data_IF_877278180987
#
_entry.id   IF_877278180987
#
_cell.length_a   1.000
_cell.length_b   1.000
_cell.length_c   1.000
_cell.angle_alpha   90.00
_cell.angle_beta   90.00
_cell.angle_gamma   90.00
#
_symmetry.space_group_name_H-M   'P 1'
#
loop_
_entity.id
_entity.type
_entity.pdbx_description
1 polymer ?
#
# COMPACT_ATOMS: atom_id res chain seq x y z
N UNK A 1 14.06 -14.29 4.25
CA UNK A 1 12.71 -14.49 4.39
C UNK A 1 11.87 -14.99 2.80
N UNK A 2 11.22 -16.23 2.51
CA UNK A 2 10.82 -16.15 0.80
C UNK A 2 10.07 -15.00 0.58
N UNK A 3 10.73 -14.31 -0.46
CA UNK A 3 9.78 -13.72 -1.63
C UNK A 3 9.13 -14.61 -2.56
N UNK A 4 7.89 -14.32 -2.35
CA UNK A 4 6.95 -14.49 -4.08
C UNK A 4 7.68 -14.40 -5.10
N UNK A 5 8.79 -13.21 -5.18
CA UNK A 5 9.58 -13.04 -6.52
C UNK A 5 10.14 -14.25 -6.66
N UNK A 6 10.92 -15.14 -5.45
CA UNK A 6 11.40 -16.09 -5.67
C UNK A 6 11.32 -17.72 -6.42
N UNK A 7 9.52 -17.03 -6.23
CA UNK A 7 8.96 -18.49 -6.97
C UNK A 7 8.62 -18.55 -8.33
N UNK A 8 8.82 -19.28 -8.57
CA UNK A 8 8.75 -19.66 -10.67
C UNK A 8 7.50 -20.04 -11.16
N UNK A 9 6.95 -19.17 -11.70
CA UNK A 9 5.67 -19.00 -12.48
C UNK A 9 5.18 -20.74 -12.99
N UNK A 10 6.47 -21.09 -13.36
CA UNK A 10 6.05 -22.47 -14.20
C UNK A 10 5.53 -23.49 -12.92
N UNK A 11 6.33 -23.27 -12.03
CA UNK A 11 6.33 -24.33 -10.77
C UNK A 11 4.69 -23.93 -10.33
N UNK A 12 3.94 -22.75 -10.33
CA UNK A 12 2.84 -22.29 -9.39
C UNK A 12 1.71 -23.04 -10.45
N UNK A 13 2.08 -22.79 -11.92
CA UNK A 13 1.13 -23.37 -13.03
C UNK A 13 0.76 -24.69 -13.07
N UNK A 14 1.85 -25.85 -12.73
CA UNK A 14 2.23 -27.10 -12.27
C UNK A 14 1.02 -26.98 -10.98
N UNK A 15 1.57 -26.13 -10.03
CA UNK A 15 0.76 -26.27 -8.99
C UNK A 15 -0.74 -26.61 -9.03
N UNK A 16 -1.22 -24.95 -9.22
CA UNK A 16 -2.62 -25.08 -10.04
C UNK A 16 -2.99 -26.00 -11.02
N UNK A 17 -2.37 -26.85 -11.48
CA UNK A 17 -2.58 -27.94 -12.99
C UNK A 17 -3.14 -29.19 -12.01
N UNK A 18 -2.51 -29.55 -10.50
CA UNK A 18 -1.99 -30.91 -9.92
C UNK A 18 -3.56 -30.64 -8.98
N UNK A 19 -3.72 -29.28 -8.23
CA UNK A 19 -4.81 -29.19 -7.70
C UNK A 19 -6.33 -29.29 -8.30
N UNK A 20 -6.47 -28.82 -9.47
CA UNK A 20 -7.60 -29.22 -10.33
C UNK A 20 -7.55 -30.60 -10.73
N UNK A 21 -6.62 -31.59 -10.83
CA UNK A 21 -6.97 -32.57 -11.88
C UNK A 21 -6.83 -33.80 -10.96
N UNK A 22 -6.13 -33.41 -9.57
CA UNK A 22 -5.84 -34.40 -8.74
C UNK A 22 -4.98 -35.52 -9.16
N UNK A 23 -3.95 -35.22 -10.32
CA UNK A 23 -3.33 -36.19 -10.91
C UNK A 23 -1.84 -35.81 -11.60
N UNK A 24 -0.80 -35.69 -10.74
CA UNK A 24 0.45 -35.33 -11.87
C UNK A 24 0.76 -35.57 -13.50
N UNK A 25 -0.14 -37.18 -13.68
CA UNK A 25 -0.03 -37.55 -15.54
C UNK A 25 -0.86 -36.36 -16.13
N UNK A 26 -1.89 -36.21 -15.45
CA UNK A 26 -3.21 -35.20 -15.99
C UNK A 26 -2.84 -33.96 -16.37
N UNK A 27 -1.99 -33.48 -14.78
CA UNK A 27 -1.86 -32.39 -15.19
C UNK A 27 -0.59 -31.77 -15.80
N UNK A 28 0.66 -32.75 -16.29
CA UNK A 28 1.79 -32.99 -17.16
C UNK A 28 1.07 -32.86 -18.82
N UNK A 29 0.34 -33.80 -19.01
CA UNK A 29 -0.43 -33.30 -20.77
C UNK A 29 -1.35 -32.16 -20.24
N UNK A 30 -1.76 -32.07 -20.03
CA UNK A 30 -2.18 -30.17 -19.71
C UNK A 30 -1.61 -29.07 -20.30
N UNK A 31 -0.01 -29.37 -19.11
CA UNK A 31 1.05 -28.16 -19.43
C UNK A 31 1.44 -28.42 -20.63
N UNK A 32 1.17 -29.73 -21.10
CA UNK A 32 2.50 -30.19 -22.72
C UNK A 32 4.01 -30.42 -21.82
N UNK A 33 3.98 -30.71 -20.46
CA UNK A 33 5.40 -31.21 -19.81
C UNK A 33 5.44 -32.76 -19.35
N UNK A 34 6.89 -33.56 -19.03
CA UNK A 34 6.63 -34.87 -18.89
C UNK A 34 6.07 -34.30 -17.06
N UNK A 35 5.51 -35.77 -17.12
CA UNK A 35 5.06 -36.24 -15.60
C UNK A 35 6.44 -35.57 -14.52
N UNK A 36 7.88 -36.39 -14.69
CA UNK A 36 9.00 -36.16 -13.58
C UNK A 36 9.35 -34.54 -14.01
N UNK A 37 9.11 -33.73 -14.63
CA UNK A 37 9.10 -32.38 -14.48
C UNK A 37 7.99 -31.47 -13.84
N UNK A 38 6.64 -31.81 -13.85
CA UNK A 38 5.53 -31.74 -13.01
C UNK A 38 6.09 -31.85 -11.51
N UNK A 39 6.01 -33.55 -11.28
CA UNK A 39 6.54 -33.85 -9.72
C UNK A 39 7.59 -33.01 -9.08
N UNK A 40 8.99 -32.77 -10.26
CA UNK A 40 10.27 -31.65 -9.87
C UNK A 40 9.93 -30.37 -9.57
N UNK A 41 8.68 -30.01 -10.14
CA UNK A 41 7.89 -28.33 -9.94
C UNK A 41 7.20 -28.41 -8.32
N UNK A 42 6.70 -29.33 -7.86
CA UNK A 42 6.22 -29.75 -6.96
C UNK A 42 7.55 -29.66 -5.94
N UNK A 43 7.95 -30.43 -5.90
CA UNK A 43 9.06 -30.96 -5.25
C UNK A 43 9.90 -29.28 -4.35
N UNK A 44 10.01 -28.52 -5.46
CA UNK A 44 11.09 -27.59 -5.53
C UNK A 44 10.23 -26.27 -4.72
N UNK A 45 8.78 -26.55 -4.99
CA UNK A 45 8.19 -25.09 -4.43
C UNK A 45 7.97 -25.95 -2.59
N UNK A 46 7.04 -26.89 -2.54
CA UNK A 46 7.48 -27.83 -1.09
C UNK A 46 8.33 -27.42 -0.32
N UNK A 47 9.91 -27.64 -1.07
CA UNK A 47 11.20 -27.03 -0.42
C UNK A 47 11.73 -26.01 -0.32
N UNK A 48 11.40 -24.92 -1.38
CA UNK A 48 11.17 -23.40 -1.01
C UNK A 48 10.22 -22.95 -0.03
N UNK A 49 9.00 -23.33 0.28
CA UNK A 49 8.10 -23.26 1.37
C UNK A 49 8.52 -23.68 3.05
N UNK A 50 9.40 -24.96 2.80
CA UNK A 50 9.66 -25.82 3.88
C UNK A 50 8.43 -26.51 4.49
N UNK A 51 7.14 -27.09 3.64
CA UNK A 51 5.82 -27.55 3.73
C UNK A 51 5.50 -28.23 2.97
N UNK A 52 4.78 -29.73 3.13
CA UNK A 52 4.14 -30.32 2.64
C UNK A 52 2.86 -29.63 1.60
N UNK A 53 2.44 -29.79 0.44
CA UNK A 53 1.28 -29.03 -0.03
C UNK A 53 0.41 -29.84 -0.63
N UNK A 54 1.05 -31.06 -1.08
CA UNK A 54 0.29 -32.55 -1.30
C UNK A 54 0.03 -33.81 0.22
N UNK A 55 -1.12 -34.20 0.48
CA UNK A 55 -0.81 -35.80 0.81
C UNK A 55 -1.33 -36.84 -0.23
N UNK A 56 -0.63 -37.60 -0.39
CA UNK A 56 -1.16 -39.07 -1.22
C UNK A 56 -2.18 -39.60 -0.37
N UNK A 57 -3.69 -40.04 -1.55
CA UNK A 57 -3.95 -40.50 -1.50
C UNK A 57 -4.42 -41.94 -2.15
N UNK A 58 -5.39 -42.93 -1.64
CA UNK A 58 -5.64 -43.89 -2.99
C UNK A 58 -5.69 -43.57 -4.25
N UNK A 59 -6.68 -42.54 -4.55
CA UNK A 59 -7.23 -41.33 -5.31
C UNK A 59 -6.92 -40.10 -5.97
N UNK A 60 -5.53 -40.54 -5.58
CA UNK A 60 -4.60 -39.54 -6.46
C UNK A 60 -4.20 -37.94 -5.13
N UNK A 61 -3.57 -36.97 -5.49
CA UNK A 61 -3.03 -35.90 -4.76
C UNK A 61 -4.00 -35.50 -4.34
N UNK A 62 -3.92 -34.88 -2.91
CA UNK A 62 -4.82 -34.28 -2.70
C UNK A 62 -4.38 -33.04 -1.39
N UNK A 63 -4.38 -31.32 -1.68
CA UNK A 63 -3.93 -30.58 -0.98
C UNK A 63 -4.06 -30.62 0.15
N UNK A 64 -2.69 -30.35 1.29
CA UNK A 64 -2.92 -30.53 2.14
C UNK A 64 -3.09 -28.90 2.61
N UNK A 65 -3.85 -28.63 4.01
CA UNK A 65 -4.56 -27.55 4.73
C UNK A 65 -3.47 -26.05 3.93
N UNK A 66 -2.07 -26.38 3.63
CA UNK A 66 -0.96 -25.25 3.14
C UNK A 66 -0.86 -24.95 2.30
N UNK A 67 -1.20 -26.10 1.58
CA UNK A 67 -1.86 -26.19 0.09
C UNK A 67 -3.02 -25.62 -0.73
N UNK A 68 -4.23 -25.81 0.49
CA UNK A 68 -5.17 -25.29 0.35
C UNK A 68 -5.69 -23.65 0.15
N UNK A 69 -4.53 -23.19 1.37
CA UNK A 69 -4.59 -21.72 1.73
C UNK A 69 -3.53 -21.23 0.45
N UNK A 70 -2.70 -21.79 0.22
CA UNK A 70 -1.77 -20.87 -0.52
C UNK A 70 -2.33 -20.95 -2.11
N UNK A 71 -2.98 -22.08 -2.62
CA UNK A 71 -3.83 -22.33 -4.03
C UNK A 71 -4.71 -21.09 -4.24
N UNK A 72 -5.01 -20.74 -3.19
CA UNK A 72 -6.23 -19.02 -3.59
C UNK A 72 -5.44 -18.27 -3.75
N UNK A 73 -4.48 -18.16 -3.26
CA UNK A 73 -3.04 -16.75 -3.44
C UNK A 73 -2.51 -17.03 -4.81
N UNK A 74 -1.94 -18.20 -5.34
CA UNK A 74 -1.56 -18.42 -6.60
C UNK A 74 -2.43 -18.37 -7.58
N UNK A 75 -3.77 -19.37 -7.91
CA UNK A 75 -4.65 -18.67 -8.48
C UNK A 75 -4.88 -17.12 -8.35
N UNK A 76 -5.40 -16.23 -7.54
CA UNK A 76 -5.10 -14.57 -7.32
C UNK A 76 -4.20 -14.19 -8.57
N UNK A 77 -2.86 -14.43 -7.87
CA UNK A 77 -1.67 -13.88 -8.95
C UNK A 77 -1.34 -14.69 -10.34
N UNK A 78 -1.97 -15.91 -10.33
CA UNK A 78 -2.08 -16.16 -12.09
C UNK A 78 -3.03 -15.36 -12.96
N UNK A 79 -4.33 -15.54 -12.34
CA UNK A 79 -5.33 -14.51 -12.62
C UNK A 79 -5.50 -12.82 -12.99
N UNK A 80 -4.53 -12.27 -12.16
CA UNK A 80 -3.96 -10.76 -12.48
C UNK A 80 -3.25 -10.97 -13.86
N UNK A 81 -1.94 -11.69 -13.84
CA UNK A 81 -1.36 -11.35 -14.92
C UNK A 81 -2.21 -11.74 -16.16
N UNK A 82 -2.67 -13.12 -16.08
CA UNK A 82 -4.07 -13.54 -17.12
C UNK A 82 -4.54 -12.51 -17.76
N UNK A 83 -5.38 -11.17 -16.54
CA UNK A 83 -6.45 -10.44 -16.60
C UNK A 83 -5.14 -9.47 -17.43
N UNK A 84 -4.14 -8.79 -17.19
CA UNK A 84 -3.22 -7.97 -17.49
C UNK A 84 -2.57 -8.15 -19.14
N UNK A 85 -2.34 -9.32 -19.02
CA UNK A 85 -2.64 -9.48 -20.29
C UNK A 85 -3.28 -9.43 -21.53
N UNK A 86 -4.55 -10.13 -21.28
CA UNK A 86 -6.06 -9.60 -21.74
C UNK A 86 -5.88 -7.89 -21.75
N UNK A 87 -5.80 -7.27 -21.32
CA UNK A 87 -5.96 -6.26 -21.20
C UNK A 87 -4.91 -5.47 -22.29
N UNK A 88 -4.02 -5.75 -22.16
CA UNK A 88 -2.68 -5.35 -23.18
C UNK A 88 -3.26 -6.22 -24.43
N UNK A 89 -4.27 -6.90 -24.78
CA UNK A 89 -4.25 -7.85 -26.11
C UNK A 89 -2.89 -8.34 -26.75
N UNK A 90 -2.39 -8.83 -25.64
CA UNK A 90 -1.57 -10.20 -25.52
C UNK A 90 -2.23 -11.41 -26.13
N UNK A 91 -1.36 -12.24 -27.09
CA UNK A 91 -2.05 -13.46 -27.69
C UNK A 91 -2.38 -14.73 -26.21
N UNK A 92 -3.51 -15.34 -26.82
CA UNK A 92 -4.20 -16.61 -25.35
C UNK A 92 -2.65 -17.47 -25.07
N UNK A 93 -1.25 -17.71 -25.89
CA UNK A 93 -0.58 -18.77 -25.61
C UNK A 93 0.54 -17.83 -24.62
N UNK A 94 0.50 -16.78 -24.41
CA UNK A 94 2.11 -16.12 -24.05
C UNK A 94 2.09 -16.30 -22.26
N UNK A 95 0.93 -16.45 -21.45
CA UNK A 95 1.16 -16.49 -20.47
C UNK A 95 1.71 -17.78 -20.08
N UNK A 96 1.69 -19.00 -20.78
CA UNK A 96 2.32 -20.01 -21.05
C UNK A 96 4.27 -20.41 -21.15
N UNK A 97 4.65 -19.06 -21.66
CA UNK A 97 6.06 -19.02 -22.27
C UNK A 97 6.51 -18.06 -21.40
N UNK A 98 6.30 -17.35 -20.33
CA UNK A 98 6.43 -16.35 -19.45
C UNK A 98 7.11 -16.86 -18.65
N UNK A 99 8.49 -16.16 -17.93
CA UNK A 99 8.96 -16.69 -16.80
C UNK A 99 9.09 -15.30 -15.92
N UNK A 100 9.80 -16.07 -14.53
CA UNK A 100 9.78 -15.06 -13.41
C UNK A 100 10.76 -14.52 -13.53
N UNK A 101 11.78 -14.55 -14.56
CA UNK A 101 13.08 -14.04 -15.00
C UNK A 101 12.31 -12.46 -15.75
N UNK A 102 11.74 -13.09 -16.79
CA UNK A 102 10.69 -11.91 -17.72
C UNK A 102 9.62 -10.84 -17.03
N UNK A 103 9.39 -11.67 -15.80
CA UNK A 103 8.25 -10.37 -14.87
C UNK A 103 9.11 -9.70 -13.27
N UNK A 104 10.22 -10.07 -13.16
CA UNK A 104 11.54 -9.26 -12.96
C UNK A 104 12.34 -8.31 -13.47
N UNK A 105 12.78 -8.56 -14.57
CA UNK A 105 13.19 -7.89 -15.29
C UNK A 105 12.25 -6.16 -15.76
N UNK A 106 10.67 -6.72 -16.08
CA UNK A 106 10.38 -5.85 -16.39
C UNK A 106 9.62 -4.76 -15.05
N UNK A 107 9.31 -5.43 -13.89
CA UNK A 107 9.58 -4.98 -12.63
C UNK A 107 10.63 -3.70 -12.38
N UNK A 108 11.90 -4.27 -12.55
CA UNK A 108 13.51 -3.87 -12.15
C UNK A 108 13.41 -2.61 -12.74
N UNK A 109 13.20 -2.51 -14.36
CA UNK A 109 13.67 -1.43 -15.09
C UNK A 109 12.50 -0.30 -14.81
N UNK A 110 11.47 -0.68 -14.27
CA UNK A 110 10.39 0.12 -14.38
C UNK A 110 10.27 0.97 -13.03
N UNK A 111 11.25 -0.04 -11.84
CA UNK A 111 11.74 0.89 -10.72
C UNK A 111 13.07 1.77 -10.91
N UNK A 112 14.07 1.40 -11.61
CA UNK A 112 15.00 2.15 -11.41
C UNK A 112 15.15 3.02 -12.90
N UNK A 113 14.54 3.47 -13.55
CA UNK A 113 14.22 3.84 -14.78
C UNK A 113 15.79 3.63 -15.66
N UNK A 114 16.39 2.64 -15.66
CA UNK A 114 17.55 2.02 -16.12
C UNK A 114 17.97 0.35 -15.87
N UNK A 115 18.35 0.31 -17.03
CA UNK A 115 18.96 -1.21 -17.28
C UNK A 115 20.16 -1.20 -16.68
N UNK A 116 21.28 -0.35 -16.42
CA UNK A 116 22.18 -0.66 -15.84
C UNK A 116 21.79 -1.01 -14.11
N UNK A 117 20.94 -0.16 -13.49
CA UNK A 117 20.63 -0.22 -11.90
C UNK A 117 19.93 -1.40 -11.86
N UNK A 118 19.10 -1.40 -13.04
CA UNK A 118 18.31 -2.82 -12.50
C UNK A 118 18.89 -3.96 -12.30
N UNK A 119 19.73 -4.17 -13.64
CA UNK A 119 20.80 -5.28 -13.69
C UNK A 119 21.33 -5.30 -11.93
N UNK A 120 22.25 -4.20 -11.72
CA UNK A 120 22.38 -4.25 -10.37
C UNK A 120 21.78 -4.74 -9.37
N UNK A 121 20.29 -4.40 -9.26
CA UNK A 121 19.25 -4.17 -8.32
C UNK A 121 18.90 -5.80 -8.09
N UNK A 122 18.68 -6.86 -9.20
CA UNK A 122 18.50 -8.06 -9.68
C UNK A 122 19.69 -8.89 -9.33
N UNK A 123 20.91 -8.35 -9.15
CA UNK A 123 22.12 -9.39 -9.22
C UNK A 123 22.50 -10.16 -10.33
N UNK A 124 21.81 -9.26 -11.48
CA UNK A 124 22.78 -10.36 -12.94
C UNK A 124 23.67 -9.30 -13.75
N UNK A 125 24.04 -9.55 -14.85
CA UNK A 125 24.66 -8.75 -15.83
C UNK A 125 23.56 -7.78 -16.67
N UNK A 126 24.02 -6.65 -16.85
CA UNK A 126 23.31 -5.99 -17.90
C UNK A 126 22.69 -6.61 -18.86
N UNK A 127 23.73 -7.57 -19.99
CA UNK A 127 22.95 -7.99 -21.00
C UNK A 127 22.18 -9.25 -21.06
N UNK A 128 22.09 -10.20 -19.63
CA UNK A 128 21.16 -10.67 -19.20
C UNK A 128 19.84 -10.30 -18.99
N UNK A 129 20.21 -8.69 -18.26
CA UNK A 129 18.73 -8.49 -18.10
C UNK A 129 17.74 -7.70 -19.53
N UNK A 130 18.92 -7.55 -20.20
CA UNK A 130 18.32 -6.61 -21.55
C UNK A 130 17.60 -8.02 -22.34
N UNK A 131 18.37 -9.28 -22.37
CA UNK A 131 18.05 -10.21 -23.22
C UNK A 131 16.55 -10.64 -22.70
N UNK A 132 16.32 -10.83 -21.34
CA UNK A 132 14.97 -11.03 -20.69
C UNK A 132 14.00 -9.62 -20.93
N UNK A 133 14.36 -8.84 -21.11
CA UNK A 133 13.47 -7.59 -21.30
C UNK A 133 12.98 -7.99 -22.80
N UNK A 134 14.29 -8.04 -24.00
CA UNK A 134 13.59 -7.99 -24.87
C UNK A 134 13.08 -9.21 -25.39
N UNK A 135 13.05 -10.52 -24.69
CA UNK A 135 12.35 -11.61 -25.06
C UNK A 135 11.20 -11.45 -24.57
N UNK A 136 10.71 -10.96 -23.41
CA UNK A 136 9.06 -10.11 -23.41
C UNK A 136 8.80 -9.53 -24.22
N UNK A 137 8.94 -8.41 -24.72
CA UNK A 137 8.55 -7.95 -25.66
C UNK A 137 8.27 -8.63 -27.13
N UNK A 138 9.39 -9.31 -27.54
CA UNK A 138 9.07 -10.65 -28.48
C UNK A 138 7.89 -11.36 -28.27
N UNK A 139 7.61 -12.13 -27.08
CA UNK A 139 6.84 -12.91 -26.47
C UNK A 139 5.33 -12.44 -26.41
N UNK A 140 5.22 -10.87 -26.63
CA UNK A 140 4.30 -10.00 -26.31
C UNK A 140 3.70 -9.47 -28.05
N UNK A 141 4.55 -9.24 -28.51
CA UNK A 141 4.33 -8.30 -30.07
C UNK A 141 4.29 -7.12 -29.38
N UNK A 142 5.36 -6.46 -28.44
CA UNK A 142 4.61 -5.46 -27.76
C UNK A 142 5.54 -4.28 -27.01
N UNK A 143 5.88 -3.22 -27.38
CA UNK A 143 6.66 -2.30 -27.01
C UNK A 143 6.81 -2.12 -25.64
N UNK A 144 7.79 -2.10 -24.94
CA UNK A 144 7.23 -2.55 -23.23
C UNK A 144 7.82 -1.18 -22.84
N UNK A 145 8.99 -0.64 -23.37
CA UNK A 145 10.01 -0.01 -22.94
C UNK A 145 9.69 1.33 -23.51
N UNK A 146 10.42 2.54 -23.26
CA UNK A 146 10.45 3.57 -23.98
C UNK A 146 11.58 4.44 -23.28
N UNK A 147 12.36 5.09 -23.97
CA UNK A 147 13.69 6.33 -24.14
C UNK A 147 13.13 7.08 -23.66
N UNK A 148 13.41 8.04 -22.77
CA UNK A 148 13.04 9.25 -22.34
C UNK A 148 14.46 10.18 -21.92
N UNK A 149 14.37 11.55 -21.81
CA UNK A 149 15.55 12.21 -21.28
C UNK A 149 16.02 11.85 -19.83
N UNK A 150 15.13 11.21 -18.94
CA UNK A 150 15.08 10.47 -17.83
C UNK A 150 16.01 9.21 -17.59
N UNK A 151 16.26 8.90 -18.69
CA UNK A 151 16.46 7.42 -18.61
C UNK A 151 15.76 6.73 -19.88
N UNK A 152 15.16 5.22 -18.75
CA UNK A 152 14.36 4.65 -19.71
C UNK A 152 12.95 4.53 -18.37
N UNK A 153 11.81 4.54 -19.48
CA UNK A 153 10.09 4.28 -18.78
C UNK A 153 9.59 3.21 -19.42
N UNK A 154 8.69 3.13 -18.65
CA UNK A 154 7.61 1.75 -19.57
C UNK A 154 6.60 2.23 -20.13
N UNK A 155 6.03 1.82 -21.32
CA UNK A 155 4.79 2.65 -22.31
C UNK A 155 3.73 2.28 -20.70
N UNK A 156 1.96 2.71 -21.34
CA UNK A 156 1.03 2.30 -21.28
C UNK A 156 0.60 0.91 -20.92
N UNK A 157 1.30 0.07 -21.61
CA UNK A 157 1.30 -1.40 -22.06
C UNK A 157 2.38 -2.22 -21.12
N UNK A 158 3.04 -1.78 -20.48
CA UNK A 158 4.10 -1.89 -19.95
C UNK A 158 4.01 -1.47 -18.17
N UNK A 159 3.56 -0.50 -18.34
CA UNK A 159 2.22 0.05 -16.90
C UNK A 159 1.42 -0.77 -16.33
N UNK A 160 1.09 -1.14 -17.13
CA UNK A 160 -0.63 -2.29 -17.01
C UNK A 160 -0.21 -3.59 -15.79
N UNK A 161 1.22 -4.19 -17.06
CA UNK A 161 1.74 -5.24 -16.87
C UNK A 161 2.98 -5.02 -15.26
N UNK A 162 3.69 -4.31 -14.88
CA UNK A 162 4.59 -3.92 -13.99
C UNK A 162 3.29 -4.00 -12.64
N UNK A 163 2.47 -2.92 -12.95
CA UNK A 163 1.03 -3.21 -11.73
C UNK A 163 0.57 -4.98 -11.44
N UNK A 164 0.58 -5.32 -12.35
CA UNK A 164 0.17 -6.71 -12.42
C UNK A 164 0.86 -7.95 -11.71
N UNK A 165 2.02 -7.57 -11.99
CA UNK A 165 3.46 -7.95 -11.32
C UNK A 165 3.36 -8.05 -10.33
N UNK A 166 3.72 -6.56 -9.54
CA UNK A 166 3.72 -6.60 -8.53
C UNK A 166 3.09 -6.55 -7.13
N UNK A 167 1.36 -6.71 -7.65
CA UNK A 167 0.67 -7.48 -7.17
C UNK A 167 0.60 -9.41 -6.90
N UNK A 168 0.80 -9.88 -8.09
CA UNK A 168 1.15 -10.91 -8.03
C UNK A 168 2.19 -11.44 -7.19
N UNK A 169 2.96 -10.98 -7.17
CA UNK A 169 4.55 -10.94 -6.10
C UNK A 169 3.68 -10.67 -4.70
N UNK A 170 3.42 -10.05 -4.59
CA UNK A 170 1.83 -9.30 -3.32
C UNK A 170 1.54 -10.64 -2.92
N UNK A 171 0.89 -11.26 -4.04
CA UNK A 171 -0.46 -12.38 -3.56
C UNK A 171 0.44 -13.70 -3.24
N UNK A 172 1.58 -13.41 -3.53
CA UNK A 172 2.19 -15.04 -3.29
C UNK A 172 3.52 -14.23 -1.82
N UNK A 173 3.88 -13.43 -1.84
CA UNK A 173 3.92 -13.06 -0.48
C UNK A 173 3.05 -13.51 0.70
N UNK A 174 1.90 -12.97 0.71
CA UNK A 174 0.99 -13.17 1.49
C UNK A 174 0.28 -14.76 1.88
N UNK A 175 0.73 -15.58 0.33
CA UNK A 175 0.54 -16.69 0.56
C UNK A 175 1.80 -17.82 1.37
N UNK A 176 2.86 -16.86 1.44
CA UNK A 176 3.80 -17.23 2.60
C UNK A 176 3.61 -17.03 3.74
N UNK A 177 2.81 -15.42 3.87
CA UNK A 177 2.58 -15.53 5.57
C UNK A 177 1.20 -16.36 5.75
N UNK A 178 0.40 -17.07 4.87
CA UNK A 178 -0.69 -17.85 5.48
C UNK A 178 -0.35 -19.36 5.89
N UNK A 179 0.41 -19.94 5.46
CA UNK A 179 1.27 -20.50 5.38
C UNK A 179 1.82 -20.61 6.67
N UNK A 180 2.62 -19.69 7.23
CA UNK A 180 3.64 -19.72 8.25
C UNK A 180 2.52 -19.43 9.52
N UNK A 181 1.57 -18.31 9.50
CA UNK A 181 0.02 -18.33 10.08
C UNK A 181 -0.45 -20.08 10.18
N UNK A 182 -0.82 -20.70 9.77
CA UNK A 182 -1.15 -22.20 9.72
C UNK A 182 -0.53 -22.78 10.56
N UNK A 183 1.11 -22.93 10.28
CA UNK A 183 1.82 -23.68 10.78
C UNK A 183 2.83 -23.50 12.13
N UNK A 184 3.32 -22.19 12.28
CA UNK A 184 4.08 -21.80 13.73
C UNK A 184 2.86 -21.04 14.15
N UNK A 185 1.49 -20.48 13.71
CA UNK A 185 0.26 -19.36 14.54
C UNK A 185 0.82 -18.19 14.42
N UNK A 186 2.60 -18.06 13.59
CA UNK A 186 2.89 -16.54 13.72
C UNK A 186 2.65 -16.02 12.20
N UNK A 187 2.94 -14.73 12.15
CA UNK A 187 2.94 -13.60 11.33
C UNK A 187 3.72 -12.94 11.10
N UNK A 188 4.67 -12.40 9.71
CA UNK A 188 5.51 -12.06 9.92
C UNK A 188 5.70 -10.44 9.07
N UNK A 189 5.14 -10.07 8.50
CA UNK A 189 5.20 -9.06 7.70
C UNK A 189 4.21 -7.96 7.73
N UNK A 190 3.38 -6.66 7.90
CA UNK A 190 2.29 -5.96 7.95
C UNK A 190 2.73 -4.51 7.03
N UNK A 191 1.98 -4.19 6.38
CA UNK A 191 2.61 -3.25 5.33
C UNK A 191 1.42 -1.86 5.70
N UNK A 192 1.74 -1.08 6.19
CA UNK A 192 0.83 0.11 6.50
C UNK A 192 1.11 1.62 6.06
N UNK A 193 0.67 1.75 4.86
CA UNK A 193 0.59 3.40 4.67
C UNK A 193 -0.18 4.49 6.10
N UNK A 194 0.44 5.18 6.88
CA UNK A 194 -0.26 6.40 7.51
C UNK A 194 -0.14 7.71 6.82
N UNK A 195 -1.17 8.15 6.49
CA UNK A 195 -1.16 9.81 6.28
C UNK A 195 -1.03 10.40 7.63
N UNK A 196 -1.15 11.94 7.55
CA UNK A 196 -0.36 12.43 8.57
C UNK A 196 -0.82 12.29 9.86
N UNK A 197 -2.45 12.77 9.97
CA UNK A 197 -3.08 12.18 11.54
C UNK A 197 -2.85 10.55 11.90
N UNK A 198 -2.88 9.98 11.06
CA UNK A 198 -2.85 8.49 11.40
C UNK A 198 -1.56 8.32 12.65
N UNK A 199 -0.42 9.03 12.06
CA UNK A 199 0.80 9.01 12.50
C UNK A 199 1.08 9.04 14.01
N UNK A 200 0.60 10.10 14.11
CA UNK A 200 0.83 10.84 15.61
C UNK A 200 -0.31 10.23 16.66
N UNK A 201 -1.33 10.44 15.71
CA UNK A 201 -2.73 9.53 17.14
C UNK A 201 -3.26 8.24 16.95
N UNK A 202 -3.45 7.57 15.75
CA UNK A 202 -4.18 6.36 15.16
C UNK A 202 -2.97 5.54 15.30
N UNK A 203 -1.79 4.92 14.97
CA UNK A 203 -1.04 4.22 14.79
C UNK A 203 -0.47 3.57 15.86
N UNK A 204 0.04 4.56 16.64
CA UNK A 204 0.80 4.14 18.17
C UNK A 204 0.17 3.30 19.02
N UNK A 205 -0.97 3.68 19.42
CA UNK A 205 -2.10 2.99 20.14
C UNK A 205 -2.08 1.48 19.68
N UNK A 206 -2.48 1.65 18.55
CA UNK A 206 -2.99 0.47 17.58
C UNK A 206 -1.81 -0.46 17.38
N UNK A 207 -0.31 -0.03 17.28
CA UNK A 207 0.86 -0.73 17.24
C UNK A 207 1.46 -1.15 18.39
N UNK A 208 1.39 -0.72 19.38
CA UNK A 208 1.33 -1.31 20.75
C UNK A 208 0.57 -2.44 21.10
N UNK A 209 -0.78 -2.30 20.84
CA UNK A 209 -1.92 -3.08 21.06
C UNK A 209 -1.49 -4.40 20.03
N UNK A 210 -1.16 -4.08 18.98
CA UNK A 210 -0.75 -5.25 18.25
C UNK A 210 0.61 -5.78 18.69
N UNK A 211 1.35 -5.27 19.28
CA UNK A 211 2.84 -5.55 19.66
C UNK A 211 2.87 -6.40 20.86
N UNK A 212 1.48 -6.00 21.33
CA UNK A 212 1.02 -7.01 23.08
C UNK A 212 0.27 -8.49 22.69
N UNK A 213 -0.32 -8.90 21.96
CA UNK A 213 -0.91 -9.69 20.96
C UNK A 213 -0.01 -10.46 20.03
N UNK A 214 0.93 -9.95 19.53
CA UNK A 214 1.55 -10.72 18.49
C UNK A 214 3.35 -10.16 18.64
N UNK A 215 4.04 -10.45 19.24
CA UNK A 215 5.35 -10.08 19.84
C UNK A 215 6.51 -10.36 18.19
N UNK A 216 6.11 -10.88 17.59
CA UNK A 216 6.74 -11.46 16.35
C UNK A 216 6.53 -10.71 15.44
N UNK A 217 5.28 -9.93 15.01
CA UNK A 217 4.88 -9.51 13.72
C UNK A 217 6.61 -8.35 13.46
N UNK A 218 6.28 -8.13 12.52
CA UNK A 218 7.30 -7.14 11.70
C UNK A 218 5.98 -6.25 11.10
N UNK A 219 5.96 -4.81 11.41
CA UNK A 219 5.39 -3.96 10.50
C UNK A 219 6.04 -3.02 10.11
N UNK A 220 6.17 -2.79 8.94
CA UNK A 220 6.69 -1.77 8.02
C UNK A 220 5.30 -0.40 7.98
N UNK A 221 5.55 0.60 8.48
CA UNK A 221 4.89 1.88 8.06
C UNK A 221 5.26 2.98 7.48
N UNK A 222 4.92 3.10 6.37
CA UNK A 222 4.95 3.80 5.19
C UNK A 222 4.70 5.09 5.48
N UNK A 223 5.00 6.36 5.38
CA UNK A 223 4.79 7.79 5.12
C UNK A 223 5.18 8.13 4.14
N UNK A 224 4.08 9.20 3.36
CA UNK A 224 4.23 9.69 1.68
C UNK A 224 3.36 10.71 1.45
N UNK A 225 3.18 11.10 1.03
CA UNK A 225 2.19 12.11 0.32
C UNK A 225 0.85 11.46 0.04
N UNK A 226 -0.29 11.72 -0.54
CA UNK A 226 -1.24 10.73 -0.54
C UNK A 226 -1.15 10.29 -1.97
N UNK A 227 -0.80 10.84 -3.06
CA UNK A 227 -0.91 10.37 -4.08
C UNK A 227 -0.15 9.04 -4.42
N UNK A 228 1.74 9.21 -3.67
CA UNK A 228 2.68 8.01 -3.73
C UNK A 228 2.16 7.25 -2.90
N UNK A 229 1.46 7.45 -1.68
CA UNK A 229 1.05 6.58 -0.61
C UNK A 229 -0.64 5.08 -1.81
N UNK A 230 -0.91 6.51 -2.20
CA UNK A 230 -1.99 5.37 -3.32
C UNK A 230 -1.72 4.87 -4.20
N UNK A 231 -0.24 4.99 -4.82
CA UNK A 231 0.46 4.60 -6.26
C UNK A 231 0.80 3.30 -5.38
N UNK A 232 1.50 3.38 -3.45
CA UNK A 232 1.98 2.52 -3.28
C UNK A 232 0.99 1.59 -3.01
N UNK A 233 -0.09 1.43 -2.57
CA UNK A 233 -1.52 0.76 -2.11
C UNK A 233 -1.65 0.43 -3.77
N UNK A 234 -2.24 0.63 -5.33
CA UNK A 234 -2.00 0.23 -6.17
C UNK A 234 -1.34 -0.83 -6.73
N UNK A 235 0.08 -0.92 -6.35
CA UNK A 235 1.14 -1.48 -6.48
C UNK A 235 1.40 -2.60 -5.52
N UNK A 236 0.75 -2.63 -4.71
CA UNK A 236 1.27 -3.39 -3.45
C UNK A 236 2.16 -3.53 -2.95
N UNK A 237 2.61 -2.42 -2.87
CA UNK A 237 3.68 -1.61 -1.94
C UNK A 237 3.36 -1.74 -0.55
N UNK A 238 2.06 -1.64 -0.10
CA UNK A 238 1.39 -1.44 0.65
C UNK A 238 0.21 -2.20 1.00
N UNK A 239 -0.32 -2.81 2.30
CA UNK A 239 -1.56 -2.99 1.82
C UNK A 239 -2.80 -2.87 2.05
N UNK A 240 -2.72 -1.35 3.24
CA UNK A 240 -3.42 -0.70 3.88
C UNK A 240 -2.87 0.31 4.10
N UNK A 241 -4.04 1.84 3.76
CA UNK A 241 -3.28 2.79 3.98
C UNK A 241 -4.59 3.30 4.77
N UNK A 242 -4.01 4.30 5.86
CA UNK A 242 -5.17 4.59 7.08
C UNK A 242 -4.91 6.53 7.58
N UNK A 243 -6.23 6.97 7.21
CA UNK A 243 -6.27 8.13 7.19
C UNK A 243 -7.37 9.18 6.37
N UNK A 244 -7.52 10.22 6.06
CA UNK A 244 -8.34 10.97 5.27
C UNK A 244 -9.20 10.65 4.04
N UNK A 245 -10.59 9.56 4.57
CA UNK A 245 -10.65 9.04 3.01
C UNK A 245 -11.25 10.67 2.16
N UNK A 246 -11.22 10.04 0.38
CA UNK A 246 -11.99 10.77 -0.11
C UNK A 246 -13.09 11.01 -0.98
N UNK A 247 -13.75 11.94 -1.57
CA UNK A 247 -14.76 11.69 -2.02
C UNK A 247 -15.09 12.50 -3.09
N UNK A 248 -14.72 12.33 -4.61
CA UNK A 248 -15.03 11.21 -4.86
C UNK A 248 -13.98 10.18 -4.87
N UNK A 249 -14.34 8.64 -5.06
CA UNK A 249 -13.37 7.50 -4.79
C UNK A 249 -11.97 7.59 -5.54
N UNK A 250 -10.54 7.88 -5.26
CA UNK A 250 -9.45 8.41 -5.75
C UNK A 250 -8.98 7.18 -7.17
N UNK A 251 -9.57 6.36 -7.38
CA UNK A 251 -9.58 5.03 -8.06
C UNK A 251 -10.73 4.25 -8.29
N UNK A 252 -11.16 3.54 -9.51
CA UNK A 252 -12.33 2.47 -9.10
C UNK A 252 -11.86 1.15 -8.59
N UNK A 253 -10.83 0.68 -8.50
CA UNK A 253 -10.02 -0.39 -7.97
C UNK A 253 -10.18 -0.52 -6.66
N UNK A 254 -10.72 0.72 -5.75
CA UNK A 254 -9.99 1.25 -4.56
C UNK A 254 -11.21 1.31 -3.72
N UNK A 255 -11.61 0.51 -2.51
CA UNK A 255 -12.36 0.53 -1.50
C UNK A 255 -11.99 1.43 -0.01
N UNK A 256 -12.94 2.34 0.26
CA UNK A 256 -12.68 2.84 1.46
C UNK A 256 -13.47 2.71 2.87
N UNK A 257 -13.28 2.46 4.38
CA UNK A 257 -13.65 2.09 5.09
C UNK A 257 -13.80 3.14 6.09
N UNK A 258 -15.14 3.72 6.07
CA UNK A 258 -15.01 4.79 7.41
C UNK A 258 -14.68 3.92 9.12
N UNK A 259 -14.20 4.51 9.76
CA UNK A 259 -13.93 4.48 11.28
C UNK A 259 -14.08 5.89 12.00
N UNK A 260 -14.71 6.88 11.60
CA UNK A 260 -15.14 7.70 12.24
C UNK A 260 -14.72 9.10 11.67
N UNK A 261 -15.73 10.43 11.94
CA UNK A 261 -15.75 11.73 11.45
C UNK A 261 -14.89 12.69 12.63
N UNK A 262 -14.14 13.40 11.81
CA UNK A 262 -12.84 14.67 12.46
C UNK A 262 -13.21 15.88 11.77
N UNK A 263 -12.97 16.97 12.39
CA UNK A 263 -13.44 18.24 11.99
C UNK A 263 -12.04 19.06 12.05
N UNK A 264 -11.36 20.16 11.22
CA UNK A 264 -11.07 21.08 11.71
C UNK A 264 -10.98 21.86 13.00
N UNK A 265 -9.78 22.72 13.30
CA UNK A 265 -9.93 23.44 14.32
C UNK A 265 -8.62 24.71 14.30
N UNK A 266 -9.04 25.75 14.66
CA UNK A 266 -7.64 27.19 14.98
C UNK A 266 -6.86 26.78 16.01
N UNK A 267 -5.80 26.38 16.26
CA UNK A 267 -4.83 26.08 17.64
C UNK A 267 -3.64 26.92 17.55
N UNK A 268 -2.92 27.40 18.60
CA UNK A 268 -2.30 28.23 18.70
C UNK A 268 -1.36 28.12 20.34
N UNK A 269 -1.00 28.67 20.83
CA UNK A 269 0.17 28.72 22.16
C UNK A 269 -0.90 29.30 23.39
N UNK A 270 -0.87 28.59 24.74
CA UNK A 270 -2.11 28.90 25.23
C UNK A 270 -2.01 30.34 26.06
N UNK A 271 -0.90 31.09 26.23
CA UNK A 271 -0.73 32.07 25.96
C UNK A 271 -1.15 33.40 24.99
N UNK A 272 -1.75 32.62 23.74
CA UNK A 272 -1.71 33.61 22.43
C UNK A 272 -2.87 34.79 22.60
N UNK A 273 -2.56 35.89 22.18
CA UNK A 273 -3.19 37.70 22.47
C UNK A 273 -4.65 37.22 21.71
N UNK A 274 -4.45 36.49 20.40
CA UNK A 274 -6.22 36.19 19.85
C UNK A 274 -6.72 35.22 21.07
N UNK A 275 -6.82 34.30 22.18
CA UNK A 275 -8.15 33.92 23.16
C UNK A 275 -8.38 35.06 23.49
N UNK A 276 -8.13 36.41 24.30
CA UNK A 276 -8.38 37.25 24.78
C UNK A 276 -9.58 38.05 24.09
N UNK A 277 -9.69 37.93 22.98
CA UNK A 277 -10.75 38.09 22.39
C UNK A 277 -12.24 37.64 22.40
N UNK A 278 -11.68 36.33 22.80
CA UNK A 278 -13.25 35.34 23.26
C UNK A 278 -13.32 34.83 21.77
N UNK A 279 -14.21 35.50 21.06
CA UNK A 279 -14.69 35.04 19.71
C UNK A 279 -14.52 35.93 18.12
N UNK A 280 -12.83 35.45 18.10
CA UNK A 280 -12.29 36.65 16.88
C UNK A 280 -12.99 35.92 16.00
N UNK A 281 -13.27 37.60 15.04
CA UNK A 281 -13.48 37.11 13.35
C UNK A 281 -12.53 36.54 12.28
N UNK A 282 -13.09 36.60 11.48
CA UNK A 282 -11.58 36.19 10.30
C UNK A 282 -10.66 37.25 10.20
N UNK A 283 -10.80 38.59 10.56
CA UNK A 283 -10.19 39.54 9.82
C UNK A 283 -9.28 39.39 11.47
N UNK A 284 -9.53 39.17 12.43
CA UNK A 284 -9.23 39.50 13.61
C UNK A 284 -7.99 38.18 13.58
N UNK A 285 -8.17 36.50 13.19
CA UNK A 285 -7.21 35.96 12.36
C UNK A 285 -6.27 36.11 11.75
N UNK A 286 -7.01 36.88 10.41
CA UNK A 286 -6.46 36.99 9.53
C UNK A 286 -4.60 38.05 9.87
N UNK A 287 -5.21 38.95 10.75
CA UNK A 287 -3.82 39.59 10.84
C UNK A 287 -2.64 39.31 11.52
N UNK A 288 -2.67 37.41 12.11
CA UNK A 288 -2.30 36.65 12.49
C UNK A 288 -0.99 36.04 11.62
N UNK A 289 0.56 36.12 11.63
CA UNK A 289 1.04 35.07 10.70
C UNK A 289 0.49 33.38 10.93
N UNK A 290 0.41 32.79 9.76
CA UNK A 290 0.06 31.30 9.31
C UNK A 290 1.13 30.03 9.66
N UNK A 291 1.09 28.71 9.62
CA UNK A 291 1.31 27.85 9.29
C UNK A 291 0.33 27.06 8.55
N UNK A 292 0.85 26.96 7.55
CA UNK A 292 -0.38 26.13 6.41
C UNK A 292 -0.18 24.83 5.48
N UNK A 293 -0.93 23.93 5.24
CA UNK A 293 -0.15 23.16 4.01
C UNK A 293 0.17 23.88 2.67
N UNK A 294 0.86 23.08 2.42
CA UNK A 294 1.41 23.02 1.14
C UNK A 294 0.43 23.21 -0.07
N UNK A 295 0.20 23.96 -0.96
CA UNK A 295 -0.73 24.13 -2.14
C UNK A 295 -1.23 22.58 -2.76
N UNK A 296 -2.59 22.68 -3.04
CA UNK A 296 -3.22 20.95 -3.29
C UNK A 296 -3.66 20.08 -2.06
N UNK A 297 -3.61 20.56 -0.87
CA UNK A 297 -3.69 19.85 0.23
C UNK A 297 -5.00 19.91 0.80
N UNK A 298 -6.27 18.99 1.28
CA UNK A 298 -7.22 20.03 1.91
C UNK A 298 -7.44 20.82 2.67
N UNK A 299 -6.56 20.44 3.59
CA UNK A 299 -6.30 21.82 5.12
C UNK A 299 -5.77 22.77 4.02
N UNK A 300 -5.38 23.17 3.30
CA UNK A 300 -5.15 24.41 2.40
C UNK A 300 -6.16 24.42 1.56
N UNK A 301 -6.84 23.95 1.10
CA UNK A 301 -8.31 24.13 0.70
C UNK A 301 -9.65 24.89 1.10
N UNK A 302 -9.04 24.48 2.72
CA UNK A 302 -9.85 24.94 3.43
C UNK A 302 -9.63 26.01 3.54
N UNK A 303 -8.52 26.47 4.23
CA UNK A 303 -8.13 27.75 4.60
C UNK A 303 -8.31 29.04 3.93
N UNK A 304 -7.75 28.37 2.33
CA UNK A 304 -8.38 29.39 1.58
C UNK A 304 -9.44 29.86 1.14
N UNK A 305 -10.98 28.64 1.22
CA UNK A 305 -11.82 29.03 1.73
C UNK A 305 -12.45 29.95 2.27
N UNK A 306 -11.71 29.58 3.89
CA UNK A 306 -12.06 30.43 4.88
C UNK A 306 -12.05 31.78 4.97
N UNK A 307 -10.89 32.20 4.15
CA UNK A 307 -10.30 33.37 3.83
C UNK A 307 -10.52 33.84 2.76
N UNK A 308 -11.80 33.34 1.85
CA UNK A 308 -11.80 33.76 0.61
C UNK A 308 -12.32 35.37 0.34
N UNK A 309 -12.86 35.48 1.61
CA UNK A 309 -13.48 36.92 1.70
C UNK A 309 -13.13 38.46 2.57
N UNK A 310 -11.63 37.72 2.71
CA UNK A 310 -10.94 38.72 3.62
C UNK A 310 -9.35 38.98 1.96
N UNK A 311 -9.40 40.36 1.90
CA UNK A 311 -8.28 40.60 1.19
C UNK A 311 -6.82 40.04 1.62
N UNK A 312 -5.98 39.61 0.44
CA UNK A 312 -4.91 39.09 0.84
C UNK A 312 -3.63 39.82 1.27
N UNK A 313 -3.84 40.93 1.12
CA UNK A 313 -2.50 41.94 1.41
C UNK A 313 -3.31 41.68 3.38
N UNK A 314 -4.43 41.80 3.83
CA UNK A 314 -4.62 41.53 5.26
C UNK A 314 -4.01 40.23 6.09
N UNK A 315 -3.86 39.44 5.23
CA UNK A 315 -3.49 38.05 5.53
C UNK A 315 -2.07 38.28 5.89
N UNK A 316 -1.96 37.66 7.41
CA UNK A 316 -0.16 37.71 8.11
C UNK A 316 0.47 36.27 7.41
N UNK A 317 1.90 36.51 6.92
CA UNK A 317 2.70 36.36 6.56
C UNK A 317 2.75 34.34 6.87
N UNK A 318 2.82 33.51 6.02
CA UNK A 318 2.53 32.34 5.89
C UNK A 318 4.11 31.06 5.79
N UNK A 319 3.73 30.25 6.82
CA UNK A 319 5.01 29.07 6.88
C UNK A 319 4.22 28.30 6.51
N UNK A 320 4.36 27.41 5.10
CA UNK A 320 4.17 26.09 4.79
C UNK A 320 4.47 25.01 5.03
N UNK A 321 3.80 23.82 5.64
CA UNK A 321 4.33 22.78 5.90
C UNK A 321 2.93 21.60 6.48
N UNK A 322 2.85 20.60 6.39
CA UNK A 322 2.21 19.31 6.89
C UNK A 322 2.46 18.69 7.91
N UNK A 323 4.02 18.99 7.94
CA UNK A 323 4.32 17.89 9.39
C UNK A 323 4.11 18.66 10.20
N UNK A 324 3.21 17.69 10.94
CA UNK A 324 2.75 17.74 12.44
C UNK A 324 3.76 18.19 13.51
N UNK A 325 4.80 17.77 13.59
CA UNK A 325 6.11 17.57 14.47
C UNK A 325 6.66 19.51 14.20
N UNK A 326 6.49 19.67 12.85
CA UNK A 326 7.33 20.79 12.83
C UNK A 326 6.04 22.23 13.00
N UNK A 327 4.71 21.96 12.60
CA UNK A 327 3.77 22.53 13.02
C UNK A 327 3.26 23.34 14.61
N UNK A 328 3.25 22.14 15.45
CA UNK A 328 3.09 22.10 16.79
C UNK A 328 4.46 22.95 17.43
N UNK A 329 5.69 22.36 16.81
CA UNK A 329 6.26 23.30 17.11
C UNK A 329 6.58 24.42 17.06
N UNK A 330 6.01 25.20 16.14
CA UNK A 330 6.23 26.45 15.96
C UNK A 330 5.20 26.97 16.40
N UNK A 331 3.60 26.19 16.54
CA UNK A 331 2.97 27.20 17.50
C UNK A 331 3.21 27.69 19.11
N UNK A 332 3.88 26.43 19.42
CA UNK A 332 4.35 26.72 20.77
C UNK A 332 5.36 27.66 21.00
N UNK A 333 6.03 27.96 20.21
CA UNK A 333 7.23 28.93 20.50
C UNK A 333 6.77 30.30 19.55
N UNK A 334 5.88 30.53 19.51
CA UNK A 334 5.35 32.22 18.40
C UNK A 334 3.78 31.99 18.80
N UNK A 335 3.11 33.59 18.23
CA UNK A 335 2.10 34.06 17.65
C UNK A 335 1.54 33.57 16.64
N UNK A 336 1.42 32.29 15.94
CA UNK A 336 1.24 31.58 14.83
C UNK A 336 0.18 30.74 15.32
N UNK A 337 -0.84 30.84 13.98
CA UNK A 337 -2.00 30.14 14.04
C UNK A 337 -1.76 29.02 12.64
N UNK A 338 -2.52 27.67 13.15
CA UNK A 338 -2.59 26.56 12.32
C UNK A 338 -4.13 25.89 12.36
N UNK A 339 -4.65 25.99 11.18
CA UNK A 339 -5.63 24.80 10.97
C UNK A 339 -5.29 23.14 11.43
N UNK A 340 -5.97 22.49 11.93
CA UNK A 340 -5.38 21.19 12.35
C UNK A 340 -7.11 20.60 12.56
N UNK A 341 -6.75 19.16 12.32
CA UNK A 341 -7.36 17.93 12.93
C UNK A 341 -7.54 18.27 14.19
N UNK A 342 -8.74 18.06 15.19
CA UNK A 342 -9.05 18.45 16.20
C UNK A 342 -8.51 17.12 17.35
N UNK A 343 -8.54 15.74 16.43
CA UNK A 343 -7.51 14.69 17.13
C UNK A 343 -6.51 14.67 17.32
N UNK A 344 -5.88 15.28 16.01
CA UNK A 344 -4.35 15.42 15.76
C UNK A 344 -3.84 16.44 17.28
N UNK A 345 -4.42 17.63 17.53
CA UNK A 345 -4.06 18.61 18.46
C UNK A 345 -4.70 18.47 19.73
N UNK A 346 -5.66 17.24 20.29
CA UNK A 346 -6.42 16.89 21.06
C UNK A 346 -5.10 16.34 22.17
N UNK A 347 -4.11 15.92 22.41
CA UNK A 347 -2.92 15.47 22.76
C UNK A 347 -2.52 16.83 23.89
N UNK A 348 -1.81 17.68 22.87
CA UNK A 348 -0.78 18.79 22.95
C UNK A 348 -2.08 19.85 23.91
N UNK A 349 -3.32 19.99 23.79
CA UNK A 349 -4.33 20.82 24.22
C UNK A 349 -4.47 20.05 25.57
N UNK A 350 -4.43 18.95 25.74
CA UNK A 350 -4.99 17.94 27.31
C UNK A 350 -3.57 18.24 27.80
N UNK A 351 -2.04 18.50 27.36
CA UNK A 351 -0.99 18.48 27.82
C UNK A 351 -1.11 20.20 28.39
N UNK A 352 -2.04 20.91 27.75
CA UNK A 352 -2.08 22.56 28.11
C UNK A 352 -0.53 23.18 27.30
N UNK A 353 -0.34 22.68 26.29
CA UNK A 353 0.71 22.91 25.00
C UNK A 353 0.13 23.72 23.94
N UNK A 354 -0.79 23.80 23.72
CA UNK A 354 -1.60 24.09 22.64
C UNK A 354 -3.03 24.34 23.10
N UNK A 355 -3.68 25.48 22.68
CA UNK A 355 -4.88 25.78 22.89
C UNK A 355 -5.86 25.78 21.59
N UNK A 356 -7.19 25.56 21.54
CA UNK A 356 -8.03 25.83 20.77
C UNK A 356 -8.90 27.08 21.02
N UNK A 357 -8.74 27.50 19.51
CA UNK A 357 -9.26 29.62 19.04
C UNK A 357 -10.87 29.06 18.91
N UNK A 358 -11.11 29.66 19.82
CA UNK A 358 -13.29 29.53 19.35
C UNK A 358 -13.68 30.34 18.36
N UNK A 359 -13.28 29.80 17.35
CA UNK A 359 -13.95 30.06 15.86
C UNK A 359 -14.71 28.95 14.85
N UNK A 360 -15.69 29.59 14.56
CA UNK A 360 -16.31 28.43 13.18
C UNK A 360 -15.72 28.72 11.95
N UNK A 361 -15.49 27.30 11.68
CA UNK A 361 -14.69 27.12 10.47
C UNK A 361 -15.09 26.67 9.37
N UNK A 362 -16.94 26.74 9.85
CA UNK A 362 -17.92 26.20 8.88
C UNK A 362 -17.79 24.47 8.61
N UNK A 363 -18.17 24.14 7.60
CA UNK A 363 -18.15 22.78 7.14
C UNK A 363 -16.44 22.12 6.90
N UNK A 364 -15.64 21.59 8.12
CA UNK A 364 -14.84 21.05 8.25
C UNK A 364 -14.68 19.76 8.69
N UNK A 365 -15.92 18.94 8.31
CA UNK A 365 -16.31 17.32 8.82
C UNK A 365 -15.56 16.71 7.89
N UNK A 366 -14.72 15.99 7.80
CA UNK A 366 -14.18 14.64 7.52
C UNK A 366 -14.16 13.51 7.89
N UNK A 367 -13.99 12.20 7.11
CA UNK A 367 -14.37 10.75 7.87
C UNK A 367 -12.86 10.47 7.12
N UNK A 368 -12.11 9.68 8.45
CA UNK A 368 -11.27 9.09 8.79
C UNK A 368 -11.51 7.82 8.41
N UNK A 369 -10.63 6.66 7.70
CA UNK A 369 -10.58 5.31 7.80
C UNK A 369 -9.98 4.65 6.87
N UNK A 370 -9.85 3.35 6.77
CA UNK A 370 -8.47 2.86 5.83
C UNK A 370 -9.07 2.81 4.60
N UNK A 371 -8.11 2.73 3.79
CA UNK A 371 -8.54 2.32 1.89
C UNK A 371 -7.41 1.02 1.71
N UNK A 372 -7.75 0.50 1.05
CA UNK A 372 -7.48 -0.64 0.44
C UNK A 372 -7.89 -1.23 -1.05
N UNK A 373 -7.12 -1.74 -1.69
CA UNK A 373 -7.85 -2.32 -2.95
C UNK A 373 -8.75 -2.82 -2.99
N UNK A 374 -9.32 -3.15 -4.04
CA UNK A 374 -10.98 -3.80 -3.95
C UNK A 374 -10.74 -4.93 -3.97
N UNK A 375 -9.76 -5.85 -4.27
CA UNK A 375 -10.02 -6.97 -4.85
C UNK A 375 -8.64 -7.77 -3.52
N UNK A 376 -8.60 -6.90 -2.66
CA UNK A 376 -7.58 -7.25 -1.30
C UNK A 376 -7.82 -8.47 -0.34
N UNK A 377 -7.44 -9.44 -0.36
CA UNK A 377 -8.29 -10.18 0.31
C UNK A 377 -6.92 -10.18 2.05
N UNK A 378 -7.14 -10.16 3.18
CA UNK A 378 -6.31 -9.60 3.80
C UNK A 378 -5.47 -11.42 4.60
N UNK A 379 -4.46 -11.28 5.04
CA UNK A 379 -4.03 -12.40 5.67
C UNK A 379 -4.72 -12.04 6.93
N UNK A 380 -4.59 -13.37 7.84
CA UNK A 380 -4.99 -13.22 9.29
C UNK A 380 -4.35 -12.53 10.42
N UNK A 381 -3.13 -12.00 10.37
CA UNK A 381 -2.46 -10.73 10.53
C UNK A 381 -2.76 -9.42 10.34
N UNK A 382 -3.40 -9.27 8.72
CA UNK A 382 -3.82 -8.00 8.55
C UNK A 382 -5.30 -7.81 8.92
N UNK A 383 -5.68 -8.89 8.85
CA UNK A 383 -7.23 -8.93 9.93
C UNK A 383 -7.09 -8.59 11.75
N UNK A 384 -5.79 -9.22 11.78
CA UNK A 384 -6.08 -8.70 13.53
C UNK A 384 -5.49 -7.24 13.41
N UNK A 385 -4.70 -6.44 12.71
CA UNK A 385 -4.72 -5.45 12.63
C UNK A 385 -5.61 -4.42 13.03
N UNK A 386 -6.60 -4.56 11.26
CA UNK A 386 -7.55 -3.95 11.41
C UNK A 386 -8.90 -4.06 12.41
N UNK A 387 -8.84 -5.35 13.29
CA UNK A 387 -9.45 -5.51 14.37
C UNK A 387 -8.81 -4.63 15.59
N UNK A 388 -7.79 -4.41 15.53
CA UNK A 388 -6.75 -3.82 16.70
C UNK A 388 -7.38 -2.38 16.39
N UNK A 389 -7.33 -1.96 14.99
CA UNK A 389 -7.63 -0.46 14.82
C UNK A 389 -9.23 -0.19 14.81
N UNK A 390 -9.89 -1.15 14.26
CA UNK A 390 -11.40 -0.32 14.66
C UNK A 390 -11.71 -0.39 16.54
N UNK A 391 -11.18 -1.80 16.66
CA UNK A 391 -11.03 -0.98 18.59
C UNK A 391 -10.61 -0.31 19.35
N UNK A 392 -9.23 0.36 19.16
CA UNK A 392 -8.30 1.90 19.27
C UNK A 392 -9.04 2.68 19.06
N UNK A 393 -9.64 2.48 17.63
CA UNK A 393 -10.31 3.96 17.73
C UNK A 393 -11.83 4.17 18.17
N UNK A 394 -12.20 3.39 18.41
CA UNK A 394 -13.85 3.07 19.52
C UNK A 394 -12.98 3.72 20.76
N UNK A 395 -11.91 3.52 21.14
CA UNK A 395 -11.24 4.17 22.46
C UNK A 395 -10.99 5.49 22.31
N UNK A 396 -11.08 6.67 21.15
CA UNK A 396 -10.58 7.41 21.66
C UNK A 396 -11.74 8.37 21.03
N UNK A 397 -12.91 7.59 21.17
CA UNK A 397 -14.06 8.79 21.56
C UNK A 397 -14.79 7.84 22.59
#
# INVERSE_FOLDING_TARGET
>A
MISGRDMNIRHLRAFVAVCESGSVSIAAERMQLSQPAVTQSMAKLERLLDVSLFNRRSKGLVPTPAGTVFLVRVEGALNRLAVALRNIRAAAGVMGALTTTHLKALDAVARHGSFSLAAVALGISQPALHRAARDLETQLGKTLYTKTHRGIDVTRDGDVLVRAIRLAFADLDHGVEDIVALTSGKSTILRVGALSLAQGTIMPPVLNRLHDIAPEVHVRVVDAPFDDMLYALRHGEIDIMVGRLRDPLPAPDIRQNALFEDRLGVFCRPEHPVLSIGHPTKADLAAYPWVVGHPGMRGRQHFDQFFADVPQDCLGPMIESSAHALVSGLLRGSDKLAMLSQIEAAEDCRRGTLARVDTDLGDSAHVIGTTVRDDWKPTPMQETFLDTLSTQVDLLH
#
